data_IF_089331052693
#
_entry.id   IF_089331052693
#
_cell.length_a   1.000
_cell.length_b   1.000
_cell.length_c   1.000
_cell.angle_alpha   90.00
_cell.angle_beta   90.00
_cell.angle_gamma   90.00
#
_symmetry.space_group_name_H-M   'P 1'
#
loop_
_entity.id
_entity.type
_entity.pdbx_description
1 polymer ?
#
# COMPACT_ATOMS: atom_id res chain seq x y z
N UNK A 1 -5.69 -8.92 19.96
CA UNK A 1 -4.89 -8.97 19.63
C UNK A 1 -4.95 -8.47 17.76
N UNK A 2 -5.29 -9.49 17.16
CA UNK A 2 -5.55 -9.65 15.75
C UNK A 2 -6.66 -8.96 15.23
N UNK A 3 -7.53 -9.08 15.95
CA UNK A 3 -8.74 -8.21 15.38
C UNK A 3 -8.81 -6.87 15.61
N UNK A 4 -7.48 -6.07 16.69
CA UNK A 4 -7.58 -4.90 16.73
C UNK A 4 -6.36 -4.31 15.83
N UNK A 5 -5.42 -5.42 15.31
CA UNK A 5 -4.82 -4.49 14.23
C UNK A 5 -5.38 -4.14 12.92
N UNK A 6 -6.37 -5.40 12.68
CA UNK A 6 -6.62 -5.09 11.44
C UNK A 6 -7.58 -4.31 11.06
N UNK A 7 -8.35 -3.83 12.53
CA UNK A 7 -9.53 -3.09 12.51
C UNK A 7 -9.10 -1.67 12.07
N UNK A 8 -7.58 -1.26 12.77
CA UNK A 8 -6.51 -0.35 13.00
C UNK A 8 -6.55 -0.06 11.19
N UNK A 9 -5.84 -1.49 11.43
CA UNK A 9 -5.45 -1.42 8.86
C UNK A 9 -6.83 -0.92 8.04
N UNK A 10 -7.42 -1.37 8.64
CA UNK A 10 -8.82 -1.24 7.66
C UNK A 10 -9.73 0.48 8.00
N UNK A 11 -9.87 0.72 9.16
CA UNK A 11 -10.06 2.01 9.48
C UNK A 11 -9.08 2.86 8.49
N UNK A 12 -7.75 2.50 8.31
CA UNK A 12 -6.30 4.02 7.85
C UNK A 12 -6.70 3.40 6.75
N UNK A 13 -6.90 2.57 6.25
CA UNK A 13 -7.42 2.24 4.97
C UNK A 13 -8.61 2.84 3.89
N UNK A 14 -9.93 2.28 4.67
CA UNK A 14 -10.98 3.34 4.49
C UNK A 14 -10.91 4.93 4.73
N UNK A 15 -10.51 5.29 5.42
CA UNK A 15 -10.00 6.71 5.38
C UNK A 15 -9.04 7.12 4.30
N UNK A 16 -8.24 6.67 4.15
CA UNK A 16 -6.74 7.10 2.79
C UNK A 16 -7.83 7.02 1.40
N UNK A 17 -8.62 5.55 0.81
CA UNK A 17 -9.34 5.83 -0.02
C UNK A 17 -10.62 6.45 0.12
N UNK A 18 -11.35 6.14 0.89
CA UNK A 18 -12.57 7.62 0.59
C UNK A 18 -11.99 8.70 0.37
N UNK A 19 -10.86 9.55 0.94
CA UNK A 19 -10.37 10.77 0.48
C UNK A 19 -9.43 11.02 -0.48
N UNK A 20 -9.08 9.50 -1.01
CA UNK A 20 -8.42 9.83 -2.67
C UNK A 20 -9.80 9.60 -3.73
N UNK A 21 -10.62 8.73 -3.49
CA UNK A 21 -11.22 8.85 -4.28
C UNK A 21 -12.55 10.35 -3.84
N UNK A 22 -12.84 11.15 -3.31
CA UNK A 22 -13.18 12.32 -2.67
C UNK A 22 -12.80 13.12 -3.67
N UNK A 23 -11.18 13.37 -3.36
CA UNK A 23 -10.35 14.76 -3.70
C UNK A 23 -9.90 14.41 -5.35
N UNK A 24 -10.13 12.91 -6.18
CA UNK A 24 -9.77 13.01 -7.33
C UNK A 24 -11.04 12.91 -7.94
N UNK A 25 -11.99 12.26 -7.74
CA UNK A 25 -13.13 11.98 -8.81
C UNK A 25 -13.04 10.70 -9.54
N UNK A 26 -11.54 9.80 -9.59
CA UNK A 26 -11.49 9.70 -10.54
C UNK A 26 -12.02 8.02 -10.39
N UNK A 27 -12.27 7.48 -11.44
CA UNK A 27 -12.39 5.73 -11.93
C UNK A 27 -11.54 4.61 -11.49
N UNK A 28 -11.64 4.30 -9.57
CA UNK A 28 -10.42 3.34 -9.62
C UNK A 28 -10.79 1.62 -10.30
N UNK A 29 -9.76 1.14 -10.18
CA UNK A 29 -9.79 -0.16 -10.71
C UNK A 29 -8.82 -0.74 -9.73
N UNK A 30 -8.29 -0.47 -9.29
CA UNK A 30 -6.92 -1.31 -8.51
C UNK A 30 -6.55 -0.39 -7.01
N UNK A 31 -7.12 -1.49 -5.88
CA UNK A 31 -6.59 -0.64 -4.82
C UNK A 31 -5.89 -2.01 -3.61
N UNK A 32 -4.87 -1.30 -3.25
CA UNK A 32 -4.06 -2.43 -2.24
C UNK A 32 -3.36 -2.12 -1.28
N UNK A 33 -3.44 -2.46 -0.19
CA UNK A 33 -2.41 -2.65 0.95
C UNK A 33 -1.29 -2.94 0.30
N UNK A 34 0.06 -2.66 0.59
CA UNK A 34 1.28 -3.13 0.00
C UNK A 34 2.20 -3.25 1.70
N UNK A 35 3.13 -3.97 1.54
CA UNK A 35 4.01 -3.80 3.05
C UNK A 35 5.32 -4.56 1.78
N UNK A 36 6.81 -4.29 2.86
CA UNK A 36 7.60 -4.82 2.10
C UNK A 36 7.47 -6.10 2.34
N UNK A 37 8.96 -7.09 2.48
CA UNK A 37 9.22 -8.01 2.96
C UNK A 37 9.91 -8.59 4.24
N UNK A 38 9.47 -7.64 4.82
CA UNK A 38 10.21 -7.36 6.21
C UNK A 38 8.78 -7.50 7.23
N UNK A 39 7.57 -7.62 6.37
CA UNK A 39 6.40 -7.06 6.99
C UNK A 39 6.17 -5.93 7.94
N UNK A 40 6.77 -4.54 6.85
CA UNK A 40 6.86 -3.45 7.96
C UNK A 40 5.32 -2.83 7.99
N UNK A 41 4.56 -1.87 8.84
CA UNK A 41 3.38 -1.32 7.88
C UNK A 41 2.99 -0.83 7.01
N UNK A 42 1.48 -1.58 6.52
CA UNK A 42 1.70 -1.44 5.20
C UNK A 42 0.66 -0.06 4.76
N UNK A 43 0.88 0.32 3.29
CA UNK A 43 0.24 1.93 2.79
C UNK A 43 -0.48 1.43 1.92
N UNK A 44 -1.45 2.56 1.33
CA UNK A 44 -2.14 2.61 0.19
C UNK A 44 -1.29 1.65 -1.16
N UNK A 45 -1.35 1.42 -2.03
CA UNK A 45 -1.56 1.57 -3.66
C UNK A 45 -2.85 1.85 -4.62
N UNK A 46 -2.57 2.71 -5.28
CA UNK A 46 -4.21 2.48 -6.05
C UNK A 46 -4.13 3.05 -7.75
N UNK A 47 -4.65 2.51 -8.71
CA UNK A 47 -4.76 2.98 -10.06
C UNK A 47 -6.09 3.36 -9.99
N UNK A 48 -6.66 4.01 -10.74
CA UNK A 48 -7.68 5.10 -11.80
C UNK A 48 -7.16 4.52 -13.22
N UNK A 49 -8.53 4.67 -13.82
CA UNK A 49 -8.09 4.40 -15.39
C UNK A 49 -7.42 5.79 -15.60
N UNK A 50 -7.43 7.53 -15.41
CA UNK A 50 -7.32 8.78 -15.41
C UNK A 50 -5.88 8.62 -15.23
N UNK A 51 -5.54 7.88 -13.90
CA UNK A 51 -3.75 8.10 -13.53
C UNK A 51 -2.89 7.46 -14.66
N UNK A 52 -3.86 5.98 -14.86
CA UNK A 52 -2.86 4.89 -15.88
C UNK A 52 -2.88 6.42 -17.13
N UNK A 53 -4.25 7.01 -17.51
CA UNK A 53 -3.63 7.48 -18.78
C UNK A 53 -2.88 8.41 -18.70
N UNK A 54 -2.81 9.29 -17.65
CA UNK A 54 -1.89 10.38 -17.31
C UNK A 54 -0.77 9.54 -17.06
N UNK A 55 0.07 8.62 -16.69
CA UNK A 55 1.36 7.84 -16.17
C UNK A 55 2.11 7.11 -18.21
N UNK A 56 0.51 7.01 -18.63
CA UNK A 56 1.70 6.34 -19.46
C UNK A 56 2.11 7.25 -20.97
N UNK A 57 0.73 8.22 -20.35
CA UNK A 57 0.77 8.91 -21.84
C UNK A 57 1.78 10.28 -21.81
N UNK A 58 2.17 10.06 -20.71
CA UNK A 58 3.84 10.80 -20.13
C UNK A 58 5.44 9.73 -20.99
N UNK A 59 5.18 9.26 -21.75
CA UNK A 59 5.99 8.24 -22.19
C UNK A 59 5.85 8.25 -24.04
N UNK A 60 7.27 7.88 -24.58
CA UNK A 60 7.63 7.77 -25.52
C UNK A 60 6.61 6.69 -26.54
N UNK A 61 6.45 5.56 -25.63
CA UNK A 61 4.91 4.17 -26.05
C UNK A 61 3.92 4.39 -25.52
N UNK A 62 3.39 4.99 -25.06
CA UNK A 62 1.84 5.26 -24.42
C UNK A 62 1.39 3.51 -23.89
N UNK A 63 1.07 2.68 -25.35
CA UNK A 63 0.35 1.49 -25.17
C UNK A 63 1.06 0.35 -24.61
N UNK A 64 2.62 0.58 -24.62
CA UNK A 64 3.53 -0.54 -24.37
C UNK A 64 3.98 0.07 -22.60
N UNK A 65 3.96 1.47 -22.25
CA UNK A 65 3.96 1.66 -20.55
C UNK A 65 2.18 1.41 -20.14
N UNK A 66 1.47 1.54 -20.52
CA UNK A 66 0.33 1.30 -20.50
C UNK A 66 0.00 -0.42 -19.70
N UNK A 67 0.50 -1.12 -20.90
CA UNK A 67 0.57 -2.51 -20.32
C UNK A 67 1.44 -2.85 -19.01
N UNK A 68 2.94 -2.22 -18.81
CA UNK A 68 3.76 -2.03 -17.64
C UNK A 68 3.49 -1.53 -16.69
N UNK A 69 2.53 -0.61 -16.54
CA UNK A 69 2.01 0.06 -15.54
C UNK A 69 0.86 -0.66 -14.88
N UNK A 70 -0.54 -0.46 -15.88
CA UNK A 70 -1.56 -1.23 -15.16
C UNK A 70 -1.78 -2.00 -13.69
N UNK A 71 -0.79 -2.76 -13.47
CA UNK A 71 -0.63 -3.36 -12.15
C UNK A 71 -0.01 -3.68 -11.22
N UNK A 72 1.34 -2.31 -11.70
CA UNK A 72 2.24 -1.95 -10.79
C UNK A 72 2.48 -1.27 -9.37
N UNK A 73 2.15 -2.26 -8.46
CA UNK A 73 1.67 -1.82 -7.03
C UNK A 73 3.08 -0.02 -7.06
N UNK A 74 4.20 -0.46 -7.17
CA UNK A 74 5.37 0.42 -7.37
C UNK A 74 5.24 1.95 -7.54
N UNK A 75 5.06 1.19 -9.23
CA UNK A 75 4.62 2.38 -9.83
C UNK A 75 3.76 3.57 -9.94
N UNK A 76 2.63 3.26 -8.94
CA UNK A 76 1.46 4.07 -8.62
C UNK A 76 1.54 5.67 -8.62
N UNK A 77 0.96 6.27 -8.56
CA UNK A 77 0.79 7.81 -8.50
C UNK A 77 0.31 7.85 -7.03
N UNK A 78 -0.49 7.21 -6.57
CA UNK A 78 -1.10 6.92 -5.51
C UNK A 78 -0.31 5.94 -4.28
N UNK A 79 0.79 5.58 -4.48
CA UNK A 79 1.51 4.76 -3.48
C UNK A 79 1.86 6.05 -1.96
N UNK A 80 1.60 5.48 -1.00
CA UNK A 80 1.90 6.02 0.28
C UNK A 80 0.62 7.30 0.43
N UNK A 81 -0.20 7.75 -0.49
CA UNK A 81 -1.35 8.40 -0.39
C UNK A 81 -2.48 8.54 1.02
N UNK A 82 -2.77 9.89 1.64
CA UNK A 82 -3.20 9.27 2.70
C UNK A 82 -2.70 8.96 4.30
N UNK A 83 -1.00 8.82 3.96
CA UNK A 83 0.12 8.91 5.10
C UNK A 83 -0.11 9.00 6.77
N UNK A 84 -1.17 10.16 6.65
CA UNK A 84 -1.76 10.74 7.79
C UNK A 84 -2.60 9.57 8.41
N UNK A 85 -3.25 9.11 7.82
CA UNK A 85 -4.40 8.26 8.26
C UNK A 85 -3.43 7.02 8.82
N UNK A 86 -2.44 6.87 8.18
CA UNK A 86 -1.77 5.52 8.93
C UNK A 86 -0.83 5.57 10.06
N UNK A 87 -0.93 6.46 10.82
CA UNK A 87 -0.24 6.96 12.04
C UNK A 87 -0.46 6.15 13.13
N UNK A 88 -1.76 5.65 13.42
CA UNK A 88 -2.04 4.46 14.23
C UNK A 88 -1.41 3.38 13.79
N UNK A 89 -1.63 2.55 12.81
CA UNK A 89 -1.00 1.42 11.82
C UNK A 89 0.70 1.90 12.55
N UNK A 90 1.33 2.55 12.34
CA UNK A 90 2.91 2.70 12.07
C UNK A 90 3.51 2.20 13.54
N UNK A 91 2.53 3.18 14.47
CA UNK A 91 2.10 3.26 15.93
C UNK A 91 2.32 1.84 16.31
N UNK A 92 1.21 0.80 16.05
CA UNK A 92 1.19 -0.33 16.31
C UNK A 92 1.92 -1.49 16.10
N UNK A 93 2.32 -1.56 14.21
CA UNK A 93 3.70 -2.06 13.93
C UNK A 93 5.67 -1.74 14.83
N UNK A 94 5.40 -0.38 15.24
CA UNK A 94 6.58 -0.21 15.65
C UNK A 94 6.53 -0.95 17.61
N UNK A 95 5.71 -1.78 17.83
CA UNK A 95 5.70 -2.22 19.15
C UNK A 95 5.67 -3.80 18.54
N UNK A 96 6.06 -4.60 17.34
CA UNK A 96 6.16 -5.53 16.94
C UNK A 96 7.68 -5.54 16.83
N UNK A 97 8.32 -6.99 17.18
CA UNK A 97 9.75 -7.27 17.29
C UNK A 97 9.92 -7.07 15.60
N UNK A 98 11.35 -6.21 15.25
CA UNK A 98 11.82 -6.33 14.06
C UNK A 98 12.19 -6.97 13.34
N UNK A 99 11.79 -7.27 12.71
CA UNK A 99 12.34 -8.37 11.79
C UNK A 99 13.33 -8.25 11.05
N UNK A 100 14.99 -8.46 11.63
CA UNK A 100 16.38 -8.28 10.85
C UNK A 100 16.55 -9.43 10.28
N UNK A 101 17.66 -9.44 9.51
CA UNK A 101 18.77 -10.40 9.19
C UNK A 101 19.67 -11.19 10.12
N UNK A 102 19.42 -10.52 11.17
CA UNK A 102 20.30 -11.22 12.49
C UNK A 102 19.71 -12.68 12.92
N UNK A 103 18.29 -12.52 12.55
CA UNK A 103 17.13 -13.37 13.31
C UNK A 103 17.82 -14.92 12.79
N UNK A 104 17.44 -16.08 13.60
CA UNK A 104 17.03 -17.58 13.13
C UNK A 104 16.16 -17.70 12.33
N UNK A 105 15.82 -18.13 11.29
CA UNK A 105 14.93 -18.76 9.65
C UNK A 105 13.70 -18.86 11.06
N UNK A 106 13.72 -19.83 12.40
CA UNK A 106 12.55 -20.06 13.09
C UNK A 106 11.88 -18.75 14.16
N UNK A 107 13.02 -17.48 14.57
CA UNK A 107 12.64 -16.51 14.67
C UNK A 107 11.85 -15.99 14.13
N UNK A 108 12.33 -15.73 12.48
CA UNK A 108 11.44 -14.95 11.56
C UNK A 108 10.47 -15.90 11.05
N UNK A 109 10.02 -17.24 11.29
CA UNK A 109 8.81 -17.63 10.63
C UNK A 109 7.76 -17.32 11.80
N UNK A 110 7.88 -17.37 13.27
CA UNK A 110 7.31 -17.27 14.07
C UNK A 110 6.91 -15.59 14.26
N UNK A 111 7.71 -14.75 13.50
CA UNK A 111 7.14 -13.72 13.81
C UNK A 111 6.43 -13.13 12.81
N UNK A 112 6.77 -13.54 11.58
CA UNK A 112 5.77 -13.46 10.34
C UNK A 112 4.54 -14.23 9.78
N UNK A 113 4.55 -15.70 10.30
CA UNK A 113 3.33 -16.35 10.31
C UNK A 113 2.27 -15.99 11.53
N UNK A 114 2.63 -15.32 12.49
CA UNK A 114 1.48 -15.03 13.98
C UNK A 114 0.92 -13.96 13.60
#
# INVERSE_FOLDING_TARGET
MTNELSEIIAEAARLAFSNLFEETGEDFYYCALITTGEALAPEISAWSWQALDRAAGAENDPEKWRSVLKWSYADSPYVDYGRKYFSAVNAAFDKLPEMTEEMSPDQWDREYNF
#
